data_IF_758110927426
#
_entry.id   IF_758110927426
#
_cell.length_a   1.000
_cell.length_b   1.000
_cell.length_c   1.000
_cell.angle_alpha   90.00
_cell.angle_beta   90.00
_cell.angle_gamma   90.00
#
_symmetry.space_group_name_H-M   'P 1'
#
loop_
_entity.id
_entity.type
_entity.pdbx_description
1 polymer ?
#
# COMPACT_ATOMS: atom_id res chain seq x y z
N UNK A 1 -32.68 -3.62 29.66
CA UNK A 1 -32.26 -4.19 28.48
C UNK A 1 -31.29 -3.22 27.72
N UNK A 2 -29.81 -3.43 28.21
CA UNK A 2 -28.55 -2.65 27.85
C UNK A 2 -28.11 -4.46 27.35
N UNK A 3 -27.96 -4.52 26.07
CA UNK A 3 -26.88 -5.34 26.13
C UNK A 3 -25.83 -4.52 25.24
N UNK A 4 -24.63 -5.01 25.72
CA UNK A 4 -23.49 -3.64 25.52
C UNK A 4 -22.79 -3.87 24.23
N UNK A 5 -23.61 -2.72 23.38
CA UNK A 5 -22.53 -2.35 22.41
C UNK A 5 -21.46 -2.02 22.09
N UNK A 6 -20.59 -2.23 23.37
CA UNK A 6 -19.02 -2.23 23.23
C UNK A 6 -18.69 -4.02 23.10
N UNK A 7 -19.66 -5.07 23.46
CA UNK A 7 -19.22 -6.03 22.99
C UNK A 7 -19.50 -6.87 21.63
N UNK A 8 -20.70 -6.56 21.02
CA UNK A 8 -21.27 -6.59 19.86
C UNK A 8 -19.88 -5.99 19.10
N UNK A 9 -19.49 -4.83 18.93
CA UNK A 9 -18.11 -4.41 18.21
C UNK A 9 -17.17 -5.04 18.38
N UNK A 10 -16.77 -5.53 19.47
CA UNK A 10 -15.39 -6.04 19.93
C UNK A 10 -15.60 -7.72 18.98
N UNK A 11 -16.68 -8.51 19.40
CA UNK A 11 -17.32 -9.54 18.51
C UNK A 11 -17.10 -9.34 17.08
N UNK A 12 -17.33 -8.29 16.28
CA UNK A 12 -17.18 -8.48 15.21
C UNK A 12 -15.75 -7.85 14.56
N UNK A 13 -15.25 -7.24 15.25
CA UNK A 13 -13.49 -6.90 15.11
C UNK A 13 -12.88 -8.52 15.16
N UNK A 14 -12.74 -9.40 16.37
CA UNK A 14 -12.58 -10.61 16.44
C UNK A 14 -12.87 -11.62 15.82
N UNK A 15 -14.01 -11.33 14.72
CA UNK A 15 -14.36 -12.20 14.08
C UNK A 15 -13.99 -11.88 12.42
N UNK A 16 -13.50 -10.72 12.43
CA UNK A 16 -12.81 -9.51 10.96
C UNK A 16 -11.44 -10.47 11.02
N UNK A 17 -10.99 -10.59 12.15
CA UNK A 17 -9.59 -10.63 12.23
C UNK A 17 -9.35 -12.40 12.14
N UNK A 18 -10.24 -12.96 13.24
CA UNK A 18 -10.11 -14.40 12.78
C UNK A 18 -10.34 -15.02 11.23
N UNK A 19 -11.12 -14.30 10.54
CA UNK A 19 -11.99 -14.74 9.28
C UNK A 19 -10.60 -14.24 8.36
N UNK A 20 -9.65 -13.32 8.57
CA UNK A 20 -8.77 -12.81 8.36
C UNK A 20 -7.81 -14.18 7.91
N UNK A 21 -7.53 -14.17 9.01
CA UNK A 21 -6.23 -15.22 9.82
C UNK A 21 -6.83 -16.99 9.20
N UNK A 22 -7.80 -17.11 9.14
CA UNK A 22 -8.55 -18.77 8.90
C UNK A 22 -8.37 -18.69 7.26
N UNK A 23 -8.94 -18.22 6.57
CA UNK A 23 -9.29 -18.44 5.48
C UNK A 23 -7.64 -18.35 4.32
N UNK A 24 -6.37 -17.76 4.60
CA UNK A 24 -5.44 -17.47 4.06
C UNK A 24 -4.20 -18.17 4.17
N UNK A 25 -3.60 -18.86 5.41
CA UNK A 25 -2.57 -19.26 5.49
C UNK A 25 -2.13 -20.14 6.57
N UNK A 26 -2.47 -21.79 6.02
CA UNK A 26 -1.06 -22.87 6.86
C UNK A 26 -0.06 -22.24 7.43
N UNK A 27 0.16 -22.36 8.50
CA UNK A 27 1.38 -21.85 9.21
C UNK A 27 2.56 -21.84 8.36
N UNK A 28 3.40 -23.19 7.80
CA UNK A 28 4.01 -23.31 6.62
C UNK A 28 4.48 -22.01 5.64
N UNK A 29 3.16 -21.48 5.21
CA UNK A 29 3.08 -20.22 4.00
C UNK A 29 3.20 -18.95 4.64
N UNK A 30 3.35 -18.92 5.73
CA UNK A 30 3.43 -17.90 6.35
C UNK A 30 4.95 -17.44 6.89
N UNK A 31 5.67 -18.50 7.13
CA UNK A 31 7.11 -18.67 6.93
C UNK A 31 8.00 -18.68 5.90
N UNK A 32 7.37 -19.35 4.91
CA UNK A 32 7.78 -18.70 3.61
C UNK A 32 7.72 -17.59 2.81
N UNK A 33 6.68 -16.87 3.09
CA UNK A 33 6.20 -15.99 2.68
C UNK A 33 6.89 -14.34 3.73
N UNK A 34 7.58 -14.69 4.93
CA UNK A 34 7.75 -14.26 5.48
C UNK A 34 9.53 -14.16 5.29
N UNK A 35 10.39 -15.06 4.90
CA UNK A 35 11.59 -15.20 4.01
C UNK A 35 11.56 -14.67 3.09
N UNK A 36 10.79 -15.04 2.23
CA UNK A 36 10.58 -14.22 0.56
C UNK A 36 10.68 -12.41 1.02
N UNK A 37 10.15 -12.22 1.70
CA UNK A 37 9.94 -10.95 2.14
C UNK A 37 11.26 -10.32 2.15
N UNK A 38 11.72 -10.66 3.30
CA UNK A 38 12.93 -10.59 4.11
C UNK A 38 14.34 -10.12 2.61
N UNK A 39 14.04 -11.67 1.97
CA UNK A 39 15.71 -11.48 1.07
C UNK A 39 15.03 -11.24 -0.47
N UNK A 40 13.61 -10.77 -0.88
CA UNK A 40 13.49 -10.41 -2.08
C UNK A 40 13.33 -11.33 -2.97
N UNK A 41 13.15 -12.92 -2.51
CA UNK A 41 13.00 -14.16 -3.25
C UNK A 41 11.57 -14.29 -3.88
N UNK A 42 11.71 -13.92 -5.07
CA UNK A 42 10.57 -13.52 -6.56
C UNK A 42 10.67 -14.99 -7.44
N UNK A 43 9.89 -15.70 -7.71
CA UNK A 43 9.91 -16.81 -8.81
C UNK A 43 9.98 -15.48 -10.12
N UNK A 44 11.06 -15.86 -10.94
CA UNK A 44 11.20 -15.19 -12.27
C UNK A 44 10.09 -16.15 -13.42
N UNK A 45 9.51 -15.95 -14.28
CA UNK A 45 8.33 -16.29 -15.20
C UNK A 45 9.30 -16.54 -16.34
N UNK A 46 9.74 -17.76 -16.20
CA UNK A 46 9.98 -18.28 -17.79
C UNK A 46 8.99 -18.44 -18.66
N UNK A 47 7.66 -17.70 -18.80
CA UNK A 47 6.85 -17.77 -20.02
C UNK A 47 5.96 -15.87 -19.61
N UNK A 48 7.02 -15.41 -20.32
CA UNK A 48 6.20 -13.63 -20.29
C UNK A 48 4.65 -13.61 -20.24
N UNK A 49 4.12 -12.98 -19.18
CA UNK A 49 2.74 -13.12 -19.83
C UNK A 49 2.04 -11.58 -19.92
N UNK A 50 2.76 -11.01 -21.24
CA UNK A 50 2.59 -9.62 -21.65
C UNK A 50 1.18 -9.33 -22.03
N UNK A 51 0.12 -10.08 -21.80
CA UNK A 51 -1.15 -10.11 -21.83
C UNK A 51 -1.52 -9.57 -20.60
N UNK A 52 -0.98 -9.63 -19.37
CA UNK A 52 -1.72 -8.90 -18.38
C UNK A 52 -1.24 -7.75 -18.06
N UNK A 53 -0.07 -7.55 -18.56
CA UNK A 53 -0.11 -6.03 -18.76
C UNK A 53 -0.20 -4.99 -19.68
N UNK A 54 -1.37 -5.42 -20.65
CA UNK A 54 -1.73 -4.87 -21.80
C UNK A 54 -2.56 -4.23 -21.62
N UNK A 55 -2.74 -2.87 -21.69
CA UNK A 55 -3.70 -1.47 -21.67
C UNK A 55 -4.84 -2.06 -22.87
N UNK A 56 -6.13 -1.80 -22.70
CA UNK A 56 -6.67 -2.55 -24.15
C UNK A 56 -7.37 -1.46 -24.18
N UNK A 57 -8.10 0.03 -22.96
CA UNK A 57 -8.56 0.91 -22.87
C UNK A 57 -8.68 2.22 -21.84
N UNK A 58 -8.29 2.99 -22.18
CA UNK A 58 -8.14 3.86 -21.28
C UNK A 58 -9.24 5.24 -21.82
N UNK A 59 -10.17 5.47 -20.67
CA UNK A 59 -11.18 5.85 -20.47
C UNK A 59 -10.76 7.37 -19.71
N UNK A 60 -11.46 8.07 -20.06
CA UNK A 60 -11.54 9.76 -18.93
C UNK A 60 -9.65 10.55 -18.70
N UNK A 61 -9.17 9.92 -20.05
CA UNK A 61 -7.18 10.69 -19.63
C UNK A 61 -7.22 11.73 -19.61
N UNK A 62 -6.55 12.06 -18.29
CA UNK A 62 -6.40 13.00 -17.62
C UNK A 62 -4.35 13.46 -18.16
N UNK A 63 -4.22 13.82 -19.46
CA UNK A 63 -2.75 14.08 -19.77
C UNK A 63 -2.22 15.08 -19.32
N UNK A 64 -2.93 16.12 -18.63
CA UNK A 64 -2.47 17.74 -18.09
C UNK A 64 -1.87 17.18 -16.97
N UNK A 65 -2.05 15.88 -15.79
CA UNK A 65 -1.88 16.14 -14.82
C UNK A 65 -0.50 16.26 -14.36
N UNK A 66 -0.53 16.84 -13.26
CA UNK A 66 0.72 17.31 -12.50
C UNK A 66 1.81 16.12 -12.11
N UNK A 67 1.04 15.23 -11.58
CA UNK A 67 1.24 13.88 -11.00
C UNK A 67 0.04 12.77 -10.77
N UNK A 68 0.92 11.47 -10.54
CA UNK A 68 -0.46 10.43 -10.46
C UNK A 68 -0.31 9.29 -9.03
N UNK A 69 -1.70 9.93 -8.51
CA UNK A 69 -2.06 8.58 -7.67
C UNK A 69 -2.87 7.35 -8.31
N UNK A 70 -2.02 6.26 -8.10
CA UNK A 70 -2.41 5.10 -8.62
C UNK A 70 -2.84 3.88 -8.09
N UNK A 71 -3.78 3.03 -8.55
CA UNK A 71 -4.60 2.08 -8.01
C UNK A 71 -4.30 0.55 -8.74
N UNK A 72 -4.67 -0.65 -7.95
CA UNK A 72 -5.11 -1.40 -9.16
C UNK A 72 -6.35 -1.98 -8.70
N UNK A 73 -7.56 -2.69 -9.55
CA UNK A 73 -9.13 -3.10 -9.27
C UNK A 73 -9.00 -4.22 -10.39
N UNK A 74 -8.64 -5.47 -9.49
CA UNK A 74 -9.42 -6.17 -10.28
C UNK A 74 -10.20 -7.42 -9.05
N UNK A 75 -10.09 -8.90 -9.39
CA UNK A 75 -10.85 -9.97 -8.62
C UNK A 75 -12.70 -10.08 -8.99
N UNK A 76 -13.15 -10.66 -7.99
CA UNK A 76 -14.29 -10.94 -8.25
C UNK A 76 -15.73 -10.00 -8.21
N UNK A 77 -16.17 -9.13 -8.93
CA UNK A 77 -17.14 -7.84 -8.44
C UNK A 77 -18.14 -8.80 -7.90
N UNK A 78 -18.65 -9.43 -8.28
CA UNK A 78 -19.67 -9.88 -7.47
C UNK A 78 -20.01 -10.64 -5.45
N UNK A 79 -18.32 -10.24 -5.56
CA UNK A 79 -18.07 -10.50 -3.88
C UNK A 79 -18.40 -9.39 -3.10
N UNK A 80 -18.91 -9.93 -2.11
CA UNK A 80 -20.36 -9.24 -1.13
C UNK A 80 -18.67 -8.01 -0.37
N UNK A 81 -17.89 -8.33 -0.17
CA UNK A 81 -16.32 -7.65 0.13
C UNK A 81 -15.97 -6.69 -1.38
N UNK A 82 -16.18 -7.05 -2.42
CA UNK A 82 -15.78 -6.29 -3.08
C UNK A 82 -15.97 -4.54 -3.19
N UNK A 83 -17.20 -4.15 -3.12
CA UNK A 83 -17.71 -2.75 -3.16
C UNK A 83 -17.93 -2.18 -1.58
N UNK A 84 -17.78 -3.10 -0.73
CA UNK A 84 -17.43 -1.87 0.35
C UNK A 84 -16.08 -2.39 1.00
N UNK A 85 -15.35 -2.98 0.07
CA UNK A 85 -13.86 -3.13 0.70
C UNK A 85 -13.15 -2.30 -0.27
N UNK A 86 -13.74 -2.41 -1.57
CA UNK A 86 -12.65 -1.52 -2.65
C UNK A 86 -13.33 -0.26 -3.25
N UNK A 87 -14.30 -0.52 -3.58
CA UNK A 87 -15.50 0.66 -4.26
C UNK A 87 -15.52 1.64 -3.47
N UNK A 88 -16.00 1.62 -2.38
CA UNK A 88 -16.82 2.66 -1.56
C UNK A 88 -15.09 3.36 -1.05
N UNK A 89 -14.34 2.89 -0.66
CA UNK A 89 -12.94 3.40 -0.23
C UNK A 89 -12.73 4.43 -1.31
N UNK A 90 -12.62 4.07 -2.50
CA UNK A 90 -12.18 4.88 -3.97
C UNK A 90 -13.03 5.98 -4.20
N UNK A 91 -14.15 5.92 -3.92
CA UNK A 91 -15.52 7.02 -4.01
C UNK A 91 -15.40 7.86 -2.91
N UNK A 92 -14.92 7.47 -1.86
CA UNK A 92 -14.56 8.40 -0.30
C UNK A 92 -13.21 9.00 -1.14
N UNK A 93 -12.10 8.97 -1.52
CA UNK A 93 -10.71 9.07 -1.63
C UNK A 93 -10.91 10.23 -2.53
N UNK A 94 -11.98 9.66 -3.90
CA UNK A 94 -11.94 10.70 -5.14
C UNK A 94 -12.74 12.50 -4.55
N UNK A 95 -13.22 12.03 -3.35
CA UNK A 95 -14.13 13.83 -2.87
C UNK A 95 -13.08 14.23 -2.51
N UNK A 96 -11.61 13.72 -1.46
CA UNK A 96 -10.82 14.19 -0.79
C UNK A 96 -9.17 14.63 -1.95
N UNK A 97 -9.53 14.06 -3.18
CA UNK A 97 -8.46 14.22 -3.85
C UNK A 97 -7.52 15.49 -4.44
N UNK A 98 -9.24 16.35 -4.59
CA UNK A 98 -8.89 17.71 -5.09
C UNK A 98 -8.20 18.72 -4.16
N UNK A 99 -9.03 18.40 -2.64
CA UNK A 99 -7.78 19.05 -1.85
C UNK A 99 -6.85 18.69 -1.40
N UNK A 100 -6.90 17.36 -1.48
CA UNK A 100 -5.08 16.47 -0.59
C UNK A 100 -4.22 16.61 -2.20
N UNK A 101 -4.33 16.33 -3.33
CA UNK A 101 -3.52 16.73 -4.22
C UNK A 101 -3.83 17.32 -5.50
N UNK A 102 -3.79 18.62 -5.47
CA UNK A 102 -4.57 19.45 -6.47
C UNK A 102 -3.95 19.15 -8.08
N UNK A 103 -4.68 19.48 -8.96
CA UNK A 103 -3.74 19.02 -9.97
C UNK A 103 -2.83 17.62 -10.39
N UNK A 104 -3.30 16.48 -9.47
CA UNK A 104 -2.93 15.06 -9.78
C UNK A 104 -3.88 14.22 -10.14
N UNK A 105 -3.68 13.22 -10.91
CA UNK A 105 -4.59 12.55 -11.43
C UNK A 105 -4.64 11.55 -10.64
N UNK A 106 -6.05 10.57 -10.65
CA UNK A 106 -6.06 9.31 -9.67
C UNK A 106 -6.25 8.60 -10.55
N UNK A 107 -5.67 7.63 -11.41
CA UNK A 107 -5.53 6.38 -12.46
C UNK A 107 -5.83 5.23 -11.80
N UNK A 108 -6.74 4.40 -12.05
CA UNK A 108 -6.78 3.13 -11.68
C UNK A 108 -6.91 1.93 -13.30
N UNK A 109 -5.62 0.85 -12.51
CA UNK A 109 -5.49 -0.05 -13.88
C UNK A 109 -6.67 -1.07 -12.91
N UNK A 110 -7.56 -1.28 -13.91
CA UNK A 110 -8.94 -2.00 -13.96
C UNK A 110 -9.13 -3.62 -14.83
N UNK A 111 -9.50 -4.34 -14.08
CA UNK A 111 -9.42 -5.49 -14.74
C UNK A 111 -10.92 -5.83 -15.75
N UNK A 112 -10.84 -6.41 -17.22
CA UNK A 112 -11.92 -5.77 -18.27
C UNK A 112 -13.06 -6.34 -17.94
N UNK A 113 -13.12 -7.50 -16.56
CA UNK A 113 -14.13 -8.32 -16.23
C UNK A 113 -15.40 -7.29 -15.26
N UNK A 114 -14.38 -5.91 -14.91
CA UNK A 114 -15.33 -5.63 -13.46
C UNK A 114 -16.09 -4.78 -14.67
N UNK A 115 -17.81 -5.02 -13.92
CA UNK A 115 -18.67 -4.53 -14.48
C UNK A 115 -18.96 -3.21 -15.17
N UNK A 116 -19.84 -2.55 -16.18
CA UNK A 116 -19.85 -1.12 -16.78
C UNK A 116 -20.29 -0.12 -15.97
N UNK A 117 -21.39 -0.49 -15.26
CA UNK A 117 -22.17 0.42 -14.08
C UNK A 117 -20.74 0.38 -13.03
N UNK A 118 -19.74 -0.36 -12.76
CA UNK A 118 -18.53 0.21 -11.60
C UNK A 118 -17.98 1.34 -12.07
N UNK A 119 -17.27 0.83 -13.38
CA UNK A 119 -16.45 1.94 -14.42
C UNK A 119 -17.41 3.15 -14.40
N UNK A 120 -18.77 3.49 -15.00
CA UNK A 120 -18.78 4.27 -15.17
C UNK A 120 -19.06 5.35 -13.86
N UNK A 121 -19.41 4.30 -12.79
CA UNK A 121 -19.55 5.27 -11.10
C UNK A 121 -18.01 5.52 -11.06
N UNK A 122 -17.34 5.25 -11.19
CA UNK A 122 -15.80 5.32 -10.94
C UNK A 122 -15.31 6.64 -12.07
N UNK A 123 -15.39 6.78 -13.34
CA UNK A 123 -15.51 7.70 -13.86
C UNK A 123 -15.97 9.17 -13.90
N UNK A 124 -17.50 8.93 -13.42
CA UNK A 124 -18.15 10.00 -12.91
C UNK A 124 -17.33 10.35 -11.60
N UNK A 125 -16.89 10.07 -10.73
CA UNK A 125 -15.66 10.29 -9.25
C UNK A 125 -14.78 11.24 -9.88
N UNK A 126 -14.59 10.95 -11.24
CA UNK A 126 -12.86 11.64 -11.76
C UNK A 126 -11.89 10.52 -12.31
N UNK A 127 -12.13 9.48 -11.99
CA UNK A 127 -10.70 8.71 -12.01
C UNK A 127 -10.61 8.45 -13.89
N UNK A 128 -9.56 8.70 -14.01
CA UNK A 128 -9.18 7.81 -14.83
C UNK A 128 -8.63 6.42 -14.95
N UNK A 129 -8.99 5.69 -15.95
CA UNK A 129 -9.18 4.04 -16.09
C UNK A 129 -8.40 3.68 -17.47
N UNK A 130 -7.15 2.50 -16.70
CA UNK A 130 -6.40 1.54 -17.66
C UNK A 130 -7.27 0.41 -17.66
N UNK A 131 -7.86 -0.16 -18.25
CA UNK A 131 -8.55 -0.90 -18.72
C UNK A 131 -7.72 -2.67 -19.03
N UNK A 132 -7.23 -3.35 -18.16
CA UNK A 132 -6.10 -4.43 -18.21
C UNK A 132 -6.68 -5.28 -18.63
N UNK A 133 -5.93 -6.37 -19.19
CA UNK A 133 -6.57 -7.85 -19.22
C UNK A 133 -7.09 -8.51 -17.71
N UNK A 134 -7.99 -9.95 -18.07
CA UNK A 134 -8.24 -10.44 -16.19
C UNK A 134 -7.02 -10.52 -16.15
N UNK A 135 -5.81 -10.78 -14.81
CA UNK A 135 -4.90 -11.53 -14.37
C UNK A 135 -5.06 -12.96 -14.29
N UNK A 136 -4.44 -13.78 -14.58
CA UNK A 136 -4.52 -14.90 -14.59
C UNK A 136 -3.74 -15.17 -12.99
N UNK A 137 -3.51 -14.68 -12.15
CA UNK A 137 -2.48 -15.08 -11.02
C UNK A 137 -2.95 -13.82 -10.14
N UNK A 138 -1.88 -12.92 -9.10
CA UNK A 138 -1.99 -11.73 -8.90
C UNK A 138 -1.56 -10.65 -9.31
N UNK A 139 -1.29 -10.90 -10.59
CA UNK A 139 0.00 -9.93 -11.82
C UNK A 139 -1.16 -8.36 -11.23
N UNK A 140 -2.44 -8.24 -11.49
CA UNK A 140 -3.38 -7.14 -10.58
C UNK A 140 -2.98 -6.44 -9.74
N UNK A 141 -2.43 -6.90 -8.57
CA UNK A 141 -1.64 -6.01 -7.91
C UNK A 141 -0.24 -5.17 -8.09
N UNK A 142 0.25 -5.30 -8.70
CA UNK A 142 1.38 -4.90 -9.23
C UNK A 142 0.92 -3.88 -10.29
N UNK A 143 -0.36 -3.85 -11.21
CA UNK A 143 -0.43 -2.65 -12.00
C UNK A 143 -0.50 -1.60 -11.80
N UNK A 144 -0.59 -0.71 -10.76
CA UNK A 144 -0.29 0.45 -10.12
C UNK A 144 1.25 0.97 -9.68
N UNK A 145 1.58 -0.20 -10.87
CA UNK A 145 3.36 0.56 -10.71
C UNK A 145 3.83 0.93 -11.65
N UNK A 146 3.21 0.92 -12.79
CA UNK A 146 3.29 1.05 -13.86
C UNK A 146 3.45 2.48 -14.14
N UNK A 147 3.15 3.60 -13.54
CA UNK A 147 3.44 5.01 -13.50
C UNK A 147 4.69 5.20 -13.77
N UNK A 148 5.56 4.53 -12.74
CA UNK A 148 7.32 4.76 -12.33
C UNK A 148 7.65 4.94 -13.46
N UNK A 149 7.56 4.31 -14.64
CA UNK A 149 8.36 4.89 -16.09
C UNK A 149 7.49 5.86 -16.61
N UNK A 150 6.20 6.70 -16.04
CA UNK A 150 6.24 8.09 -16.49
C UNK A 150 7.34 9.17 -15.98
N UNK A 151 7.38 10.68 -16.97
CA UNK A 151 7.94 11.24 -16.50
C UNK A 151 7.25 12.54 -15.55
N UNK A 152 6.56 11.88 -14.54
CA UNK A 152 5.71 12.34 -13.66
C UNK A 152 5.81 12.11 -12.36
N UNK A 153 5.90 13.14 -11.25
CA UNK A 153 6.17 11.91 -10.20
C UNK A 153 4.36 11.23 -10.00
N UNK A 154 5.22 10.14 -9.29
CA UNK A 154 3.50 9.02 -9.13
C UNK A 154 4.07 8.45 -7.68
N UNK A 155 2.74 7.82 -7.09
CA UNK A 155 2.62 7.44 -5.90
C UNK A 155 1.72 6.16 -5.89
N UNK A 156 2.16 4.69 -5.70
CA UNK A 156 1.27 3.53 -5.37
C UNK A 156 0.01 3.90 -4.21
N UNK A 157 -0.88 3.34 -4.75
CA UNK A 157 -1.82 3.46 -3.67
C UNK A 157 -2.85 2.28 -3.38
N UNK A 158 -3.16 1.99 -2.13
CA UNK A 158 -4.43 0.20 -2.02
C UNK A 158 -5.52 1.28 -2.34
N UNK A 159 -6.57 -0.08 -3.17
CA UNK A 159 -7.66 0.36 -3.52
C UNK A 159 -8.57 0.78 -1.84
N UNK A 160 -8.50 -0.61 -1.11
CA UNK A 160 -8.94 -0.32 -0.04
C UNK A 160 -8.49 0.86 1.17
N UNK A 161 -7.46 1.72 1.15
CA UNK A 161 -7.00 2.33 2.16
C UNK A 161 -7.90 4.34 1.92
N UNK A 162 -8.08 4.56 3.01
CA UNK A 162 -8.28 6.11 2.73
C UNK A 162 -7.12 6.54 3.16
N UNK A 163 -7.47 8.42 2.67
CA UNK A 163 -5.98 9.38 2.56
C UNK A 163 -5.73 9.53 4.06
N UNK A 164 -7.18 10.00 4.68
CA UNK A 164 -7.28 9.86 6.53
C UNK A 164 -7.58 8.49 6.89
N UNK A 165 -6.18 8.21 7.59
CA UNK A 165 -6.59 6.83 8.40
C UNK A 165 -7.26 7.61 9.87
N UNK A 166 -7.59 6.49 10.45
CA UNK A 166 -8.65 6.82 11.83
C UNK A 166 -7.33 7.09 12.74
N UNK A 167 -6.56 6.67 12.97
CA UNK A 167 -5.20 7.16 13.81
C UNK A 167 -4.51 8.11 13.99
N UNK A 168 -4.94 9.31 13.31
CA UNK A 168 -4.32 10.70 12.87
C UNK A 168 -3.07 10.62 12.27
N UNK A 169 -2.86 9.71 11.23
CA UNK A 169 -1.97 9.57 10.78
C UNK A 169 -1.72 10.38 9.45
N UNK A 170 -0.43 11.30 9.04
CA UNK A 170 -0.36 12.24 8.32
C UNK A 170 -0.85 11.65 7.20
N UNK A 171 -2.04 12.46 6.32
CA UNK A 171 -2.52 12.45 5.07
C UNK A 171 -1.64 12.38 3.86
N UNK A 172 -1.68 11.35 3.01
CA UNK A 172 -1.11 11.28 1.74
C UNK A 172 -0.37 12.28 1.16
N UNK A 173 -1.52 13.59 0.95
CA UNK A 173 -1.35 14.84 0.48
C UNK A 173 -0.07 15.22 1.13
N UNK A 174 -0.08 15.65 2.38
CA UNK A 174 0.73 16.17 3.67
C UNK A 174 1.95 15.35 3.14
N UNK A 175 2.40 14.14 2.67
CA UNK A 175 3.22 13.34 2.97
C UNK A 175 4.32 13.23 1.41
N UNK A 176 2.83 13.72 0.27
CA UNK A 176 3.73 13.95 -1.43
C UNK A 176 4.06 15.66 -0.97
N UNK A 177 3.38 16.58 -0.85
CA UNK A 177 3.58 17.42 -0.45
C UNK A 177 4.86 18.08 0.28
N UNK A 178 5.24 17.60 1.15
CA UNK A 178 6.39 17.38 1.74
C UNK A 178 7.68 16.03 1.10
N UNK A 179 7.78 15.25 0.68
CA UNK A 179 8.48 15.08 -0.32
C UNK A 179 8.72 15.43 -2.09
N UNK A 180 8.09 16.22 -2.31
CA UNK A 180 7.84 17.32 -3.54
C UNK A 180 8.87 18.60 -3.31
N UNK A 181 9.51 19.08 -2.10
CA UNK A 181 10.04 19.75 -1.52
C UNK A 181 11.07 19.09 -1.32
N UNK A 182 11.87 18.15 -1.23
CA UNK A 182 13.11 17.64 -1.57
C UNK A 182 13.77 17.52 -2.73
N UNK A 183 14.79 17.19 -3.09
CA UNK A 183 15.35 16.41 -4.38
C UNK A 183 15.34 14.95 -4.65
N UNK A 184 14.80 13.98 -3.39
CA UNK A 184 14.55 12.57 -3.26
C UNK A 184 14.06 12.06 -4.14
N UNK A 185 14.42 11.09 -5.07
CA UNK A 185 13.88 10.53 -6.70
C UNK A 185 12.72 9.63 -6.18
N UNK A 186 12.45 8.90 -4.28
CA UNK A 186 11.54 8.06 -4.00
C UNK A 186 10.95 8.58 -2.83
N UNK A 187 9.80 7.92 -2.87
CA UNK A 187 8.96 8.15 -1.51
C UNK A 187 8.76 6.59 -1.10
N UNK A 188 8.89 6.78 0.80
CA UNK A 188 8.49 5.75 1.82
C UNK A 188 7.59 6.19 2.16
N UNK A 189 5.57 6.06 2.17
CA UNK A 189 5.23 6.25 3.65
C UNK A 189 5.36 5.17 4.74
N UNK A 190 5.36 5.61 5.84
CA UNK A 190 5.06 4.42 6.87
C UNK A 190 3.55 4.80 7.80
N UNK A 191 3.12 3.81 7.51
CA UNK A 191 1.84 3.45 8.28
C UNK A 191 2.25 3.09 9.92
N UNK A 192 2.10 3.49 10.77
CA UNK A 192 2.23 3.17 12.33
C UNK A 192 1.01 1.83 12.66
N UNK A 193 0.22 2.06 12.16
CA UNK A 193 -1.23 1.45 11.96
C UNK A 193 -0.69 -0.13 11.47
N UNK A 194 0.49 -0.15 10.12
CA UNK A 194 0.47 -1.29 9.86
C UNK A 194 1.97 -1.63 10.58
N UNK A 195 1.66 -3.32 11.19
CA UNK A 195 2.93 -3.43 12.35
C UNK A 195 3.97 -4.00 11.12
N UNK A 196 3.91 -4.54 9.99
CA UNK A 196 5.02 -4.55 9.18
C UNK A 196 6.00 -3.38 9.22
N UNK A 197 5.57 -2.62 8.88
CA UNK A 197 6.29 -1.34 8.86
C UNK A 197 6.84 -1.03 10.04
N UNK A 198 6.35 -0.83 11.51
CA UNK A 198 6.28 -1.20 12.71
C UNK A 198 8.00 -1.63 13.19
N UNK A 199 7.14 -3.03 12.77
CA UNK A 199 9.17 -3.95 12.72
C UNK A 199 9.86 -3.79 11.82
N UNK A 200 9.50 -3.31 10.66
CA UNK A 200 10.78 -3.17 9.30
C UNK A 200 10.68 -4.38 8.84
N UNK A 201 9.89 -5.24 9.23
CA UNK A 201 9.49 -6.49 8.42
C UNK A 201 9.68 -6.41 6.89
N UNK A 202 9.20 -5.37 6.88
CA UNK A 202 8.82 -4.88 5.26
C UNK A 202 9.99 -3.99 4.70
N UNK A 203 10.42 -3.56 3.76
CA UNK A 203 10.92 -2.53 4.18
C UNK A 203 10.56 -1.39 2.97
N UNK A 204 9.22 -1.55 2.30
CA UNK A 204 8.58 -0.98 1.08
C UNK A 204 6.89 -1.50 1.65
N UNK A 205 6.43 -0.64 1.59
CA UNK A 205 4.93 -1.45 1.17
C UNK A 205 3.90 -0.92 0.08
N UNK A 206 3.65 -1.65 -0.76
CA UNK A 206 3.35 -1.62 -2.19
C UNK A 206 2.07 -0.16 -2.30
N UNK A 207 1.36 -0.06 -0.86
CA UNK A 207 0.55 0.88 -1.40
C UNK A 207 0.91 2.05 -0.99
N UNK A 208 2.35 2.31 -0.32
CA UNK A 208 2.68 3.56 0.39
C UNK A 208 4.08 3.91 -0.13
N UNK A 209 4.48 3.84 -1.66
CA UNK A 209 5.63 4.23 -2.11
C UNK A 209 5.15 5.01 -3.52
N UNK A 210 6.22 5.77 -3.94
CA UNK A 210 6.22 6.69 -5.22
C UNK A 210 7.73 6.72 -5.98
N UNK A 211 7.74 7.07 -6.66
CA UNK A 211 8.68 7.76 -7.43
C UNK A 211 8.71 9.04 -8.32
N UNK A 212 9.64 10.10 -8.43
CA UNK A 212 9.51 10.78 -9.49
C UNK A 212 11.00 10.65 -10.44
N UNK A 213 10.74 11.90 -11.51
CA UNK A 213 11.99 12.22 -12.39
C UNK A 213 13.06 13.06 -10.79
N UNK A 214 14.43 12.93 -11.38
CA UNK A 214 15.11 14.20 -10.99
C UNK A 214 15.24 15.42 -11.50
N UNK A 215 15.06 16.58 -10.87
CA UNK A 215 15.59 17.28 -12.00
C UNK A 215 15.96 17.43 -12.85
N UNK A 216 16.07 17.94 -14.20
CA UNK A 216 16.28 17.82 -15.21
C UNK A 216 17.31 15.51 -15.99
N UNK A 217 16.45 15.22 -15.30
CA UNK A 217 16.95 13.81 -15.74
C UNK A 217 15.32 12.90 -15.79
N UNK A 218 15.35 12.04 -16.10
CA UNK A 218 14.32 11.04 -16.72
C UNK A 218 14.19 10.28 -15.67
N UNK A 219 12.83 9.24 -15.50
CA UNK A 219 12.85 8.83 -14.53
C UNK A 219 13.66 7.44 -14.57
N UNK A 220 14.33 7.44 -13.24
CA UNK A 220 15.24 5.94 -13.16
C UNK A 220 14.47 4.66 -13.33
N UNK A 221 13.20 4.81 -13.45
CA UNK A 221 12.14 3.57 -13.55
C UNK A 221 11.59 2.99 -15.02
N UNK A 222 12.10 3.77 -15.87
CA UNK A 222 11.34 3.87 -17.00
C UNK A 222 11.43 2.21 -17.81
N UNK A 223 11.91 1.34 -17.30
CA UNK A 223 11.83 0.32 -17.79
C UNK A 223 11.12 -0.91 -16.53
N UNK A 224 10.33 -0.20 -15.75
CA UNK A 224 9.39 -0.85 -14.65
C UNK A 224 8.60 -2.32 -14.83
N UNK A 225 8.12 -1.56 -16.67
CA UNK A 225 6.83 -2.35 -16.83
C UNK A 225 7.38 -3.69 -17.56
N UNK A 226 8.52 -3.62 -18.18
CA UNK A 226 9.30 -5.59 -18.64
C UNK A 226 9.98 -5.64 -17.16
N UNK A 227 10.33 -4.97 -16.51
CA UNK A 227 10.91 -5.82 -15.31
C UNK A 227 9.82 -6.15 -14.31
N UNK A 228 8.40 -5.81 -14.38
CA UNK A 228 7.32 -6.74 -13.85
C UNK A 228 7.18 -8.07 -15.05
N UNK A 229 7.22 -7.93 -16.24
CA UNK A 229 7.06 -8.90 -16.81
C UNK A 229 7.86 -10.29 -16.54
N UNK A 230 9.15 -9.91 -15.92
CA UNK A 230 10.21 -10.84 -15.57
C UNK A 230 9.14 -12.07 -14.94
N UNK A 231 8.60 -11.24 -13.93
CA UNK A 231 8.24 -11.94 -12.24
C UNK A 231 6.63 -12.53 -13.01
N UNK A 232 6.65 -14.04 -11.97
CA UNK A 232 5.70 -14.23 -10.88
C UNK A 232 5.09 -14.29 -10.05
N UNK A 233 3.30 -13.77 -10.09
CA UNK A 233 3.48 -12.84 -8.62
C UNK A 233 2.13 -13.90 -8.49
N UNK A 234 2.34 -14.55 -7.82
CA UNK A 234 1.49 -16.09 -7.59
C UNK A 234 1.57 -15.47 -5.96
N UNK A 235 0.56 -15.56 -5.42
CA UNK A 235 0.29 -15.64 -3.73
C UNK A 235 0.81 -13.82 -3.22
N UNK A 236 0.05 -13.52 -1.84
CA UNK A 236 -0.19 -12.44 -1.31
C UNK A 236 1.02 -11.96 -1.33
N UNK A 237 1.17 -10.51 -1.13
CA UNK A 237 2.65 -9.82 -0.72
C UNK A 237 3.16 -10.14 -1.76
N UNK A 238 3.58 -10.75 -2.84
CA UNK A 238 4.47 -10.50 -4.16
C UNK A 238 4.46 -9.30 -4.70
N UNK A 239 3.43 -8.46 -4.77
CA UNK A 239 4.07 -6.77 -5.05
C UNK A 239 5.14 -6.23 -4.16
N UNK A 240 4.41 -6.59 -2.51
CA UNK A 240 6.30 -6.12 -1.81
C UNK A 240 7.35 -6.78 -1.82
N UNK A 241 7.22 -8.34 -2.19
CA UNK A 241 8.31 -8.74 -2.29
C UNK A 241 9.51 -8.25 -3.46
N UNK A 242 8.91 -8.06 -4.63
CA UNK A 242 9.01 -6.89 -5.94
C UNK A 242 9.94 -5.95 -5.68
N UNK A 243 8.96 -5.33 -4.56
CA UNK A 243 9.47 -4.09 -3.92
C UNK A 243 10.83 -3.91 -3.36
N UNK A 244 11.34 -5.19 -2.38
CA UNK A 244 12.27 -5.26 -1.67
C UNK A 244 13.39 -6.04 -2.51
N UNK A 245 13.18 -6.41 -3.74
CA UNK A 245 14.12 -6.56 -4.56
C UNK A 245 14.50 -5.99 -5.60
N UNK A 246 13.54 -4.92 -6.07
CA UNK A 246 14.35 -4.48 -7.81
C UNK A 246 14.08 -2.74 -7.08
N UNK A 247 13.14 -2.56 -6.33
CA UNK A 247 13.18 -0.78 -5.62
C UNK A 247 13.92 -0.57 -4.22
N UNK A 248 13.81 -1.10 -3.69
CA UNK A 248 14.58 -0.98 -2.24
C UNK A 248 16.22 -0.79 -2.18
N UNK A 249 16.86 -1.52 -3.04
CA UNK A 249 18.19 -1.17 -3.24
C UNK A 249 18.37 0.05 -4.32
N UNK A 250 17.48 0.62 -4.72
CA UNK A 250 17.68 2.02 -5.30
C UNK A 250 17.08 3.16 -4.23
N UNK A 251 15.96 3.08 -3.52
CA UNK A 251 15.86 3.70 -2.95
C UNK A 251 16.24 4.25 -1.36
N UNK A 252 16.96 3.09 -1.07
CA UNK A 252 17.49 2.94 0.40
C UNK A 252 18.72 4.49 0.76
N UNK A 253 18.92 4.55 -0.14
CA UNK A 253 20.13 5.80 0.30
C UNK A 253 19.43 6.98 -0.80
N UNK A 254 18.02 6.87 -1.37
CA UNK A 254 17.88 7.98 -2.20
C UNK A 254 16.28 8.39 -1.63
N UNK A 255 15.61 7.81 -0.73
CA UNK A 255 14.13 7.56 -0.38
C UNK A 255 13.87 9.10 0.57
N UNK A 256 13.17 9.25 0.78
CA UNK A 256 12.05 10.43 1.71
C UNK A 256 11.50 9.34 2.01
N UNK A 257 11.50 9.37 3.68
CA UNK A 257 10.96 8.61 4.86
C UNK A 257 9.97 9.60 5.91
N UNK A 258 8.87 9.63 5.30
CA UNK A 258 7.85 10.17 6.24
C UNK A 258 7.88 9.45 7.77
N UNK A 259 7.78 10.52 8.41
CA UNK A 259 8.31 10.42 9.93
C UNK A 259 7.57 10.21 10.53
N UNK A 260 6.36 9.57 10.60
CA UNK A 260 4.97 9.58 10.92
C UNK A 260 4.65 8.73 12.17
N UNK A 261 5.86 7.92 12.75
CA UNK A 261 5.95 7.28 13.89
C UNK A 261 7.25 6.88 15.04
N UNK A 262 7.94 7.34 14.39
CA UNK A 262 8.90 7.61 15.47
C UNK A 262 8.95 8.20 17.03
N UNK A 263 8.32 9.11 16.93
CA UNK A 263 7.93 10.16 17.78
C UNK A 263 7.06 9.37 19.32
N UNK A 264 6.39 8.79 18.63
CA UNK A 264 5.30 7.74 19.64
C UNK A 264 6.08 6.50 19.94
N UNK A 265 6.97 6.14 19.23
CA UNK A 265 7.34 4.48 19.44
C UNK A 265 8.26 5.13 20.70
N UNK A 266 8.99 6.04 20.56
CA UNK A 266 10.16 6.92 21.83
C UNK A 266 9.59 6.89 22.38
N UNK A 267 8.38 7.12 22.88
CA UNK A 267 7.53 7.61 24.00
C UNK A 267 6.86 6.25 24.41
N UNK A 268 6.46 5.31 23.76
CA UNK A 268 6.08 3.86 24.16
C UNK A 268 7.26 2.92 25.08
N UNK A 269 8.42 3.17 24.16
CA UNK A 269 9.49 2.62 24.36
C UNK A 269 10.11 2.95 25.82
N UNK A 270 10.11 4.16 25.62
CA UNK A 270 10.38 4.83 27.12
C UNK A 270 9.24 4.76 28.48
N UNK A 271 8.18 4.75 27.89
CA UNK A 271 7.21 4.53 29.02
C UNK A 271 7.33 3.07 29.66
N UNK A 272 7.67 1.99 28.56
CA UNK A 272 8.62 0.49 28.94
C UNK A 272 9.39 0.50 29.97
N UNK A 273 10.20 0.99 29.33
CA UNK A 273 11.53 1.36 30.46
C UNK A 273 11.48 1.80 31.61
N UNK A 274 10.63 2.84 31.44
CA UNK A 274 10.14 3.82 33.25
C UNK A 274 9.86 2.58 33.59
N UNK A 275 8.80 1.58 33.26
CA UNK A 275 7.81 0.63 34.22
C UNK A 275 8.49 0.06 34.70
N UNK A 276 9.53 -0.51 33.61
CA UNK A 276 10.75 -1.73 33.70
C UNK A 276 11.73 -1.75 35.36
N UNK A 277 12.28 -0.12 35.43
CA UNK A 277 12.54 0.59 36.21
C UNK A 277 12.01 0.29 37.40
N UNK A 278 10.67 0.63 37.43
CA UNK A 278 9.87 1.14 38.77
C UNK A 278 9.32 -0.54 39.41
N UNK A 279 9.42 -1.26 38.56
CA UNK A 279 9.06 -3.05 38.87
C UNK A 279 10.38 -3.43 39.42
N UNK A 280 11.70 -3.01 38.81
CA UNK A 280 12.82 -3.52 39.55
C UNK A 280 13.25 -2.91 41.08
N UNK A 281 12.92 -1.50 41.21
CA UNK A 281 12.81 -0.75 42.44
C UNK A 281 12.04 -1.16 43.58
N UNK A 282 10.91 -1.62 42.78
CA UNK A 282 9.94 -1.94 44.23
C UNK A 282 10.49 -4.05 44.75
N UNK A 283 10.79 -4.44 43.32
CA UNK A 283 11.09 -6.22 43.60
C UNK A 283 12.79 -5.60 44.62
N UNK A 284 13.43 -5.11 44.37
CA UNK A 284 14.74 -4.78 45.18
C UNK A 284 14.29 -4.41 46.79
N UNK A 285 13.49 -3.18 46.92
CA UNK A 285 13.25 -2.85 47.97
C UNK A 285 12.15 -3.73 48.97
N UNK A 286 11.40 -4.41 48.16
CA UNK A 286 10.42 -5.93 49.22
C UNK A 286 11.99 -6.32 49.67
N UNK A 287 12.62 -7.08 48.96
CA UNK A 287 13.78 -8.54 48.84
C UNK A 287 14.59 -7.57 50.04
N UNK A 288 14.73 -6.27 50.58
CA UNK A 288 15.95 -6.13 51.45
C UNK A 288 14.66 -5.86 52.61
N UNK A 289 13.30 -5.98 52.73
CA UNK A 289 12.56 -6.37 53.88
C UNK A 289 11.93 -7.17 54.68
N UNK A 290 12.58 -8.87 53.85
CA UNK A 290 12.54 -9.73 54.21
C UNK A 290 14.04 -10.18 55.06
#
# INVERSE_FOLDING_TARGET
MNHDIGQIKLELITERINNKTETYYNGADRNKFFLNKITGNIPVNNISNKSAYKVLEIINPQPDSVGVLSYSLFGDSASKRFRPGLIEPLLYNSKEMKTELPGWSSRIYIAKNISDDIKNELVEAGYELYVMNVPTKDEGYVWRFMPASENKPFVSHDADMRFSNWMNETSIGTVVKNWLKTDKPFLRRILVSHMHSFFNITPILAGMWGSRPQKNKYNSLTDIKETLEKYDFEGFGMDEVFLTREIWPKMKEHGYYSSSGWKTSLILLFTIFVFSLLIVVIVVNINKKS
#
